data_IF_199104769034
#
_entry.id   IF_199104769034
#
_cell.length_a   1.000
_cell.length_b   1.000
_cell.length_c   1.000
_cell.angle_alpha   90.00
_cell.angle_beta   90.00
_cell.angle_gamma   90.00
#
_symmetry.space_group_name_H-M   'P 1'
#
loop_
_entity.id
_entity.type
_entity.pdbx_description
1 polymer ?
#
# COMPACT_ATOMS: atom_id res chain seq x y z
N UNK A 1 55.88 89.27 -21.17
CA UNK A 1 57.29 88.44 -21.66
C UNK A 1 56.55 86.91 -22.61
N UNK A 2 56.93 87.18 -23.98
CA UNK A 2 56.78 85.84 -24.10
C UNK A 2 55.96 84.85 -24.58
N UNK A 3 55.23 85.30 -25.83
CA UNK A 3 54.08 83.56 -26.32
C UNK A 3 55.37 82.80 -27.36
N UNK A 4 55.20 81.54 -27.30
CA UNK A 4 55.96 80.39 -28.33
C UNK A 4 55.16 79.41 -28.84
N UNK A 5 54.55 79.34 -29.46
CA UNK A 5 54.10 78.84 -30.77
C UNK A 5 54.48 77.20 -30.95
N UNK A 6 54.13 76.67 -31.69
CA UNK A 6 53.50 75.83 -32.39
C UNK A 6 53.76 73.64 -31.98
N UNK A 7 53.24 72.96 -32.33
CA UNK A 7 53.28 71.72 -32.64
C UNK A 7 51.83 71.05 -32.76
N UNK A 8 51.50 70.77 -33.96
CA UNK A 8 50.43 69.96 -34.39
C UNK A 8 51.06 68.21 -33.88
N UNK A 9 49.48 67.57 -34.00
CA UNK A 9 49.63 66.19 -34.25
C UNK A 9 48.14 65.70 -33.72
N UNK A 10 47.88 64.97 -34.53
CA UNK A 10 46.92 63.65 -34.46
C UNK A 10 45.39 63.70 -33.88
N UNK A 11 44.77 63.02 -35.06
CA UNK A 11 42.91 62.67 -34.60
C UNK A 11 43.39 61.15 -33.68
N UNK A 12 42.22 61.27 -32.87
CA UNK A 12 41.65 60.08 -32.90
C UNK A 12 40.40 60.20 -32.18
N UNK A 13 38.91 59.57 -33.05
CA UNK A 13 37.77 59.76 -32.43
C UNK A 13 38.06 58.33 -31.86
N UNK A 14 37.36 58.57 -30.37
CA UNK A 14 36.62 57.46 -29.33
C UNK A 14 35.46 57.25 -29.27
N UNK A 15 34.60 57.32 -29.56
CA UNK A 15 33.18 57.29 -29.07
C UNK A 15 33.05 56.10 -28.54
N UNK A 16 33.23 56.19 -27.43
CA UNK A 16 31.68 55.53 -26.08
C UNK A 16 30.67 55.88 -25.57
N UNK A 17 29.73 55.56 -26.20
CA UNK A 17 28.28 55.77 -25.67
C UNK A 17 28.03 54.41 -24.81
N UNK A 18 28.74 54.78 -23.30
CA UNK A 18 28.46 53.58 -22.74
C UNK A 18 26.84 53.33 -21.82
N UNK A 19 26.28 52.74 -23.17
CA UNK A 19 24.52 52.22 -22.32
C UNK A 19 24.20 50.98 -21.41
N UNK A 20 23.79 51.52 -20.46
CA UNK A 20 22.91 50.72 -19.55
C UNK A 20 23.40 49.28 -19.47
N UNK A 21 23.22 48.60 -18.25
CA UNK A 21 22.28 47.72 -17.90
C UNK A 21 22.23 47.59 -16.42
N UNK A 22 20.57 47.89 -15.95
CA UNK A 22 21.07 47.85 -14.19
C UNK A 22 21.43 46.38 -13.49
N UNK A 23 21.84 46.32 -12.52
CA UNK A 23 21.85 44.98 -12.01
C UNK A 23 20.46 44.66 -11.73
N UNK A 24 19.77 43.44 -12.73
CA UNK A 24 18.88 42.63 -12.54
C UNK A 24 19.33 42.10 -11.78
N UNK A 25 18.58 42.03 -9.96
CA UNK A 25 18.78 40.90 -9.10
C UNK A 25 17.96 39.93 -9.78
N UNK A 26 18.52 38.75 -10.14
CA UNK A 26 17.71 37.77 -10.55
C UNK A 26 16.85 37.14 -9.49
N UNK A 27 15.30 37.31 -9.80
CA UNK A 27 14.55 36.91 -8.46
C UNK A 27 15.06 35.56 -8.64
N UNK A 28 15.34 34.74 -8.07
CA UNK A 28 15.26 33.39 -7.22
C UNK A 28 14.13 32.97 -6.48
N UNK A 29 13.01 32.26 -7.37
CA UNK A 29 11.99 31.34 -6.38
C UNK A 29 12.77 30.12 -5.06
N UNK A 30 12.06 29.99 -4.52
CA UNK A 30 12.15 29.24 -2.97
C UNK A 30 10.72 28.19 -3.15
N UNK A 31 10.84 26.93 -2.98
CA UNK A 31 10.07 26.16 -2.73
C UNK A 31 10.13 24.76 -1.85
N UNK A 32 8.97 24.81 -0.96
CA UNK A 32 9.37 23.36 0.02
C UNK A 32 8.74 22.40 -0.34
N UNK A 33 9.66 21.84 -0.02
CA UNK A 33 9.55 20.08 -0.13
C UNK A 33 9.00 19.30 0.99
N UNK A 34 8.08 18.99 1.49
CA UNK A 34 7.89 18.04 2.88
C UNK A 34 8.05 16.62 2.30
N UNK A 35 8.68 15.90 3.37
CA UNK A 35 8.70 13.96 3.48
C UNK A 35 7.75 14.16 4.57
N UNK A 36 7.03 12.95 4.82
CA UNK A 36 6.59 12.37 5.55
C UNK A 36 6.69 10.49 5.25
N UNK A 37 6.92 9.96 6.42
CA UNK A 37 7.06 8.28 6.53
C UNK A 37 6.77 8.45 8.28
N UNK A 38 6.66 6.78 8.27
CA UNK A 38 6.94 6.39 9.67
C UNK A 38 7.74 5.39 9.37
N UNK A 39 8.17 4.83 10.74
CA UNK A 39 9.58 3.78 10.90
C UNK A 39 8.72 3.34 11.84
N UNK A 40 8.73 1.76 11.09
CA UNK A 40 8.53 0.78 12.85
C UNK A 40 9.46 -0.39 13.14
N UNK A 41 9.67 -1.08 14.19
CA UNK A 41 10.38 -1.78 14.70
C UNK A 41 10.12 -2.96 14.22
N UNK A 42 10.85 -3.61 12.52
CA UNK A 42 10.28 -4.77 11.83
C UNK A 42 11.71 -5.05 10.71
N UNK A 43 12.06 -6.70 11.06
CA UNK A 43 13.24 -6.91 10.09
C UNK A 43 12.99 -6.61 8.66
N UNK A 44 11.75 -6.29 8.38
CA UNK A 44 11.33 -6.14 6.68
C UNK A 44 10.45 -4.79 6.64
N UNK A 45 10.21 -3.92 5.52
CA UNK A 45 9.52 -3.47 5.52
C UNK A 45 8.42 -3.84 4.51
N UNK A 46 7.21 -3.38 5.06
CA UNK A 46 5.94 -3.68 4.10
C UNK A 46 6.12 -2.50 2.53
N UNK A 47 5.98 -3.57 1.27
CA UNK A 47 5.75 -2.40 0.37
C UNK A 47 4.79 -1.08 0.41
N UNK A 48 4.85 -0.07 -0.16
CA UNK A 48 3.60 0.94 -0.27
C UNK A 48 2.80 0.44 -1.09
N UNK A 49 2.52 -0.77 -2.10
CA UNK A 49 1.35 -1.07 -3.10
C UNK A 49 0.55 -2.37 -2.18
N UNK A 50 1.06 -2.60 -1.05
CA UNK A 50 0.61 -3.72 -0.42
C UNK A 50 0.08 -3.32 1.17
N UNK A 51 0.67 -2.34 1.73
CA UNK A 51 0.18 -1.75 2.79
C UNK A 51 -0.80 -1.61 3.27
N UNK A 52 -1.23 -0.61 2.19
CA UNK A 52 -3.18 -0.39 1.76
C UNK A 52 -3.84 -0.87 0.81
N UNK A 53 -4.45 -1.77 0.60
CA UNK A 53 -4.44 -2.80 -0.69
C UNK A 53 -6.01 -2.78 -0.85
N UNK A 54 -6.61 -2.42 -2.16
CA UNK A 54 -7.77 -2.96 -2.05
C UNK A 54 -8.29 -4.04 -3.04
N UNK A 55 -8.97 -5.30 -2.53
CA UNK A 55 -8.87 -6.44 -2.89
C UNK A 55 -10.37 -6.31 -3.81
N UNK A 56 -10.78 -6.21 -5.13
CA UNK A 56 -11.82 -6.97 -5.93
C UNK A 56 -12.56 -7.86 -5.90
N UNK A 57 -13.47 -7.19 -4.97
CA UNK A 57 -14.38 -8.96 -4.89
C UNK A 57 -15.44 -8.81 -6.19
N UNK A 58 -15.81 -8.34 -6.64
CA UNK A 58 -16.45 -7.83 -7.65
C UNK A 58 -17.86 -7.48 -7.45
N UNK A 59 -18.33 -6.63 -8.51
CA UNK A 59 -19.93 -5.81 -8.22
C UNK A 59 -21.12 -6.85 -8.96
N UNK A 60 -20.97 -8.19 -9.06
CA UNK A 60 -22.34 -8.56 -9.42
C UNK A 60 -22.15 -9.96 -8.97
N UNK A 61 -22.26 -10.32 -7.72
CA UNK A 61 -22.17 -11.58 -7.09
C UNK A 61 -23.79 -11.67 -6.99
N UNK A 62 -24.22 -13.00 -7.57
CA UNK A 62 -26.02 -13.12 -7.58
C UNK A 62 -25.92 -14.33 -6.08
N UNK A 63 -26.68 -13.85 -5.29
CA UNK A 63 -26.92 -14.29 -4.03
C UNK A 63 -27.04 -15.72 -3.66
N UNK A 64 -28.00 -16.53 -4.88
CA UNK A 64 -27.68 -17.80 -5.24
C UNK A 64 -26.50 -18.88 -5.24
N UNK A 65 -25.66 -18.03 -5.50
CA UNK A 65 -24.47 -18.70 -5.55
C UNK A 65 -23.48 -18.82 -4.08
N UNK A 66 -24.38 -18.47 -3.24
CA UNK A 66 -23.93 -17.89 -1.65
C UNK A 66 -25.06 -18.93 -0.88
N UNK A 67 -26.57 -19.52 -1.42
CA UNK A 67 -27.41 -19.73 -0.50
C UNK A 67 -26.93 -21.06 -0.41
N UNK A 68 -27.62 -21.80 1.17
CA UNK A 68 -27.67 -23.07 1.30
C UNK A 68 -26.04 -23.45 2.04
N UNK A 69 -25.14 -22.85 2.50
CA UNK A 69 -23.75 -22.82 2.72
C UNK A 69 -22.70 -22.48 1.95
N UNK A 70 -22.97 -22.37 0.33
CA UNK A 70 -22.28 -22.41 -1.07
C UNK A 70 -21.35 -21.27 -0.67
N UNK A 71 -20.10 -21.29 -1.35
CA UNK A 71 -19.23 -20.55 -1.55
C UNK A 71 -18.64 -19.87 -2.86
N UNK A 72 -18.09 -18.64 -3.06
CA UNK A 72 -17.29 -18.43 -4.36
C UNK A 72 -16.03 -18.99 -4.43
N UNK A 73 -15.39 -19.86 -3.46
CA UNK A 73 -13.71 -20.38 -3.19
C UNK A 73 -13.59 -21.11 -4.70
N UNK A 74 -14.20 -21.15 -5.32
CA UNK A 74 -13.47 -21.60 -6.78
C UNK A 74 -13.41 -20.15 -8.06
N UNK A 75 -13.78 -19.41 -7.65
CA UNK A 75 -13.65 -18.10 -8.23
C UNK A 75 -13.01 -17.13 -7.18
N UNK A 76 -12.06 -17.53 -5.81
CA UNK A 76 -11.37 -16.69 -4.86
C UNK A 76 -10.67 -15.41 -5.33
N UNK A 77 -10.51 -14.58 -4.45
CA UNK A 77 -9.65 -13.40 -5.27
C UNK A 77 -7.97 -13.78 -4.38
N UNK A 78 -7.52 -13.67 -5.52
CA UNK A 78 -5.20 -13.43 -4.60
C UNK A 78 -5.44 -12.21 -4.57
N UNK A 79 -5.09 -11.77 -3.16
CA UNK A 79 -4.08 -10.56 -3.29
C UNK A 79 -2.66 -11.17 -2.26
N UNK A 80 -1.77 -10.67 -1.97
CA UNK A 80 -0.42 -10.56 -1.42
C UNK A 80 -0.08 -9.71 -0.46
N UNK A 81 0.44 -9.76 0.24
CA UNK A 81 1.56 -9.02 0.81
C UNK A 81 3.22 -8.95 0.79
N UNK A 82 3.25 -8.23 0.06
CA UNK A 82 5.05 -8.12 -0.44
C UNK A 82 5.97 -7.29 0.83
N UNK A 83 7.25 -7.78 0.80
CA UNK A 83 8.05 -7.52 2.25
C UNK A 83 8.99 -7.51 1.63
N UNK A 84 9.87 -6.28 1.79
CA UNK A 84 11.26 -5.80 1.09
C UNK A 84 11.67 -5.25 1.94
N UNK A 85 13.60 -5.06 1.88
CA UNK A 85 14.43 -4.69 2.45
C UNK A 85 14.93 -5.42 3.75
N UNK A 86 14.60 -7.25 3.68
CA UNK A 86 14.31 -7.73 5.12
C UNK A 86 16.06 -8.03 4.96
N UNK A 87 16.03 -8.03 6.98
CA UNK A 87 16.91 -8.93 7.09
C UNK A 87 16.97 -9.70 8.48
N UNK A 88 17.73 -10.45 8.65
CA UNK A 88 17.18 -11.85 9.31
C UNK A 88 18.60 -12.05 9.80
N UNK A 89 18.43 -12.06 11.29
CA UNK A 89 19.47 -12.64 12.02
C UNK A 89 19.14 -14.13 12.70
N UNK A 90 18.06 -14.41 13.11
CA UNK A 90 17.95 -15.95 13.55
C UNK A 90 16.47 -16.49 12.78
N UNK A 91 15.59 -15.91 12.59
CA UNK A 91 13.90 -16.18 12.19
C UNK A 91 13.91 -16.99 10.71
N UNK A 92 13.24 -17.98 10.69
CA UNK A 92 13.37 -19.29 9.64
C UNK A 92 11.83 -18.96 9.01
N UNK A 93 10.95 -18.48 10.00
CA UNK A 93 9.50 -17.96 9.80
C UNK A 93 8.69 -16.83 10.23
N UNK A 94 7.46 -16.68 9.31
CA UNK A 94 6.56 -15.51 9.44
C UNK A 94 5.36 -15.98 10.00
N UNK A 95 5.19 -15.44 11.36
CA UNK A 95 3.22 -15.45 11.80
C UNK A 95 2.77 -14.50 11.44
N UNK A 96 1.82 -14.84 10.75
CA UNK A 96 0.51 -13.85 10.08
C UNK A 96 -0.74 -13.98 10.55
N UNK A 97 -1.55 -13.07 11.40
CA UNK A 97 -2.48 -12.60 11.87
C UNK A 97 -3.56 -11.86 11.45
N UNK A 98 -4.66 -12.71 10.86
CA UNK A 98 -5.51 -11.53 10.67
C UNK A 98 -6.85 -10.99 11.43
N UNK A 99 -6.92 -9.65 11.92
CA UNK A 99 -7.68 -9.41 12.79
C UNK A 99 -9.13 -8.50 11.96
N UNK A 100 -9.95 -7.85 12.81
CA UNK A 100 -11.18 -6.76 12.26
C UNK A 100 -10.39 -5.45 11.82
N UNK A 101 -10.43 -4.88 10.47
CA UNK A 101 -10.02 -3.53 10.52
C UNK A 101 -11.08 -2.60 10.57
N UNK A 102 -10.66 -1.29 10.95
CA UNK A 102 -12.02 -0.61 11.28
C UNK A 102 -12.97 -0.45 10.59
N UNK A 103 -13.70 -0.26 11.07
CA UNK A 103 -15.38 -0.12 10.57
C UNK A 103 -15.70 -1.36 9.98
N UNK A 104 -15.20 -2.71 10.94
CA UNK A 104 -15.07 -4.25 10.23
C UNK A 104 -15.95 -4.92 11.54
N UNK A 105 -16.33 -6.15 11.79
CA UNK A 105 -16.25 -6.81 12.43
C UNK A 105 -16.41 -8.02 12.15
N UNK A 106 -16.28 -9.04 12.83
CA UNK A 106 -16.27 -10.83 12.78
C UNK A 106 -17.68 -10.65 12.36
N UNK A 107 -18.22 -11.69 10.99
CA UNK A 107 -19.54 -12.55 10.93
C UNK A 107 -20.19 -13.00 12.54
N UNK A 108 -21.84 -12.37 13.01
CA UNK A 108 -22.29 -13.08 13.68
C UNK A 108 -22.37 -14.65 13.71
N UNK A 109 -22.98 -15.42 12.44
CA UNK A 109 -22.92 -16.40 12.53
C UNK A 109 -21.27 -17.46 12.01
N UNK A 110 -20.55 -16.56 12.01
CA UNK A 110 -19.14 -17.12 11.14
C UNK A 110 -18.39 -16.28 11.97
N UNK A 111 -17.71 -15.88 12.59
CA UNK A 111 -16.95 -15.17 13.82
C UNK A 111 -15.10 -15.27 13.59
N UNK A 112 -15.37 -17.04 12.85
CA UNK A 112 -13.87 -17.04 11.86
C UNK A 112 -13.88 -16.04 10.81
N UNK A 113 -14.80 -15.17 10.33
CA UNK A 113 -14.42 -14.33 9.41
C UNK A 113 -14.92 -13.60 9.39
N UNK A 114 -14.57 -12.33 8.37
CA UNK A 114 -15.05 -11.03 8.26
C UNK A 114 -16.25 -10.77 8.15
N UNK A 115 -17.58 -10.05 8.36
CA UNK A 115 -18.54 -9.57 8.28
C UNK A 115 -18.50 -8.58 6.86
N UNK A 116 -19.86 -9.00 5.89
CA UNK A 116 -19.66 -7.62 5.03
C UNK A 116 -20.57 -6.54 5.30
N UNK A 117 -19.64 -5.26 5.64
CA UNK A 117 -20.49 -4.32 6.11
C UNK A 117 -20.86 -3.41 4.63
N UNK A 118 -22.39 -3.60 4.63
CA UNK A 118 -22.81 -2.19 3.91
C UNK A 118 -22.11 -1.22 3.56
N UNK A 119 -21.99 -0.75 2.40
CA UNK A 119 -21.39 0.75 2.09
C UNK A 119 -22.69 2.03 2.72
N UNK A 120 -24.01 1.69 2.84
CA UNK A 120 -24.78 2.99 3.38
C UNK A 120 -24.70 2.77 4.47
N UNK A 121 -24.11 2.23 5.67
CA UNK A 121 -23.87 2.31 7.13
C UNK A 121 -24.54 1.86 8.15
N UNK A 122 -25.54 1.01 6.98
CA UNK A 122 -26.94 -0.14 7.95
C UNK A 122 -26.88 -1.54 8.34
N UNK A 123 -25.28 -1.62 8.77
CA UNK A 123 -24.67 -2.44 9.40
C UNK A 123 -24.22 -3.87 8.35
N UNK A 124 -23.95 -4.81 8.72
CA UNK A 124 -23.37 -6.24 7.86
C UNK A 124 -24.63 -7.02 6.82
N UNK A 125 -24.55 -7.28 5.78
CA UNK A 125 -25.20 -8.79 5.03
C UNK A 125 -25.26 -9.28 5.67
N UNK A 126 -26.55 -9.94 5.56
CA UNK A 126 -26.88 -10.78 6.73
C UNK A 126 -26.93 -12.14 6.10
N UNK A 127 -26.28 -13.22 6.23
CA UNK A 127 -26.06 -14.90 6.03
C UNK A 127 -25.03 -14.76 5.12
N UNK A 128 -23.90 -13.88 5.14
CA UNK A 128 -22.77 -13.76 4.19
C UNK A 128 -21.47 -13.27 5.24
N UNK A 129 -20.68 -13.99 5.21
CA UNK A 129 -19.37 -13.89 5.48
C UNK A 129 -17.94 -13.93 4.39
N UNK A 130 -17.04 -13.19 4.81
CA UNK A 130 -15.65 -13.03 3.57
C UNK A 130 -14.48 -13.88 4.57
N UNK A 131 -14.09 -14.94 3.97
CA UNK A 131 -13.20 -15.96 4.10
C UNK A 131 -11.65 -15.43 3.83
N UNK A 132 -10.65 -15.56 4.77
CA UNK A 132 -9.95 -15.56 3.96
C UNK A 132 -8.81 -16.37 4.23
N UNK A 133 -7.96 -17.08 3.33
CA UNK A 133 -7.39 -17.80 3.37
C UNK A 133 -5.77 -18.02 2.92
N UNK A 134 -4.72 -19.11 2.75
CA UNK A 134 -3.65 -19.39 2.31
C UNK A 134 -3.50 -19.27 0.47
N UNK A 135 -2.41 -19.31 0.00
CA UNK A 135 -2.54 -19.72 -1.21
C UNK A 135 -2.96 -21.08 -1.84
N UNK A 136 -3.84 -22.35 -0.86
CA UNK A 136 -4.13 -23.71 -1.26
C UNK A 136 -5.44 -23.57 -0.72
N UNK A 137 -6.11 -21.68 -0.72
CA UNK A 137 -7.47 -22.08 0.31
C UNK A 137 -7.93 -22.58 1.20
N UNK A 138 -6.92 -22.75 2.05
CA UNK A 138 -7.15 -23.07 3.16
C UNK A 138 -7.31 -22.21 4.41
N UNK A 139 -8.98 -22.33 4.72
CA UNK A 139 -9.31 -20.59 5.61
C UNK A 139 -8.25 -20.55 6.82
N UNK A 140 -7.88 -19.14 6.96
CA UNK A 140 -7.36 -19.03 8.15
C UNK A 140 -7.93 -17.73 8.76
N UNK A 141 -8.54 -18.30 9.99
CA UNK A 141 -9.80 -17.83 10.89
C UNK A 141 -8.54 -16.62 11.49
N UNK A 142 -10.27 -15.62 11.57
CA UNK A 142 -9.66 -14.23 12.45
C UNK A 142 -8.85 -14.64 13.66
N UNK A 143 -7.83 -14.05 13.68
CA UNK A 143 -7.05 -14.13 15.49
C UNK A 143 -6.11 -16.04 15.15
N UNK A 144 -6.63 -16.63 14.42
CA UNK A 144 -5.72 -17.59 14.31
C UNK A 144 -4.26 -17.48 14.04
N UNK A 145 -2.67 -18.21 14.35
CA UNK A 145 -1.88 -18.13 13.44
C UNK A 145 -1.63 -18.77 12.35
N UNK A 146 -1.27 -18.28 11.18
CA UNK A 146 -0.57 -18.61 10.13
C UNK A 146 0.51 -18.30 9.81
N UNK A 147 1.02 -19.92 10.12
CA UNK A 147 3.02 -19.20 9.57
C UNK A 147 3.30 -19.98 8.25
N UNK A 148 4.21 -19.08 7.69
CA UNK A 148 4.99 -19.35 6.47
C UNK A 148 6.74 -19.64 6.78
N UNK A 149 6.97 -20.36 6.04
CA UNK A 149 8.53 -20.50 6.35
C UNK A 149 8.95 -19.20 5.16
N UNK A 150 9.95 -18.06 5.87
CA UNK A 150 10.74 -17.68 5.07
C UNK A 150 11.41 -18.28 4.37
N UNK A 151 10.82 -17.55 2.87
CA UNK A 151 11.98 -18.48 1.33
C UNK A 151 12.82 -17.89 1.39
N UNK A 152 14.12 -19.18 0.95
CA UNK A 152 15.33 -18.80 1.23
C UNK A 152 15.20 -18.62 -0.79
N UNK A 153 15.67 -17.44 -0.92
CA UNK A 153 15.61 -17.15 -2.62
C UNK A 153 16.91 -17.13 -3.19
N UNK A 154 17.97 -16.57 -2.12
CA UNK A 154 18.85 -16.74 -2.67
C UNK A 154 20.43 -17.19 -2.14
N UNK A 155 19.88 -18.30 -1.28
CA UNK A 155 21.16 -19.51 -0.89
C UNK A 155 22.00 -18.92 0.22
N UNK A 156 21.57 -17.60 0.21
CA UNK A 156 22.79 -16.57 1.34
C UNK A 156 21.89 -16.50 2.96
N UNK A 157 22.07 -16.44 3.72
CA UNK A 157 21.53 -16.48 4.97
C UNK A 157 20.97 -15.66 5.56
N UNK A 158 21.40 -14.12 4.97
CA UNK A 158 21.07 -13.15 5.37
C UNK A 158 20.14 -12.03 4.31
N UNK A 159 20.24 -12.27 3.17
CA UNK A 159 19.57 -11.38 2.43
C UNK A 159 18.49 -11.60 1.40
N UNK A 160 17.65 -12.71 1.81
CA UNK A 160 16.40 -12.26 1.19
C UNK A 160 15.46 -11.01 0.54
N UNK A 161 16.19 -9.78 -0.01
CA UNK A 161 15.77 -8.99 -0.02
C UNK A 161 14.52 -8.69 -0.40
N UNK A 162 13.30 -9.56 -0.51
CA UNK A 162 11.66 -9.43 -0.69
C UNK A 162 11.22 -11.02 -0.49
N UNK A 163 10.30 -10.76 0.00
CA UNK A 163 9.55 -11.58 0.37
C UNK A 163 7.72 -11.51 0.26
N UNK A 164 7.53 -12.37 -0.27
CA UNK A 164 5.68 -12.53 -0.69
C UNK A 164 4.65 -13.71 -0.15
N UNK A 165 3.89 -13.00 0.23
CA UNK A 165 2.95 -13.81 1.57
C UNK A 165 1.25 -13.70 0.29
N UNK A 166 1.38 -14.65 0.07
CA UNK A 166 -0.01 -15.05 -0.79
C UNK A 166 -1.50 -15.98 -0.26
N UNK A 167 -2.31 -14.91 -0.44
CA UNK A 167 -3.65 -15.38 0.13
C UNK A 167 -4.71 -15.55 -0.68
N UNK A 168 -5.91 -15.78 -0.76
CA UNK A 168 -7.05 -15.60 -1.34
C UNK A 168 -7.93 -15.42 -0.36
N UNK A 169 -9.13 -14.78 -1.02
CA UNK A 169 -10.43 -14.39 -0.11
C UNK A 169 -12.13 -14.62 -1.04
N UNK A 170 -12.55 -15.08 -0.47
CA UNK A 170 -14.13 -15.42 -0.91
C UNK A 170 -15.33 -15.46 -0.19
N UNK A 171 -16.38 -14.78 -0.57
CA UNK A 171 -17.85 -15.02 0.02
C UNK A 171 -18.04 -16.97 0.13
N UNK A 172 -18.62 -16.61 1.61
CA UNK A 172 -19.45 -17.86 2.62
C UNK A 172 -20.87 -17.66 2.87
N UNK A 173 -22.04 -18.00 1.97
CA UNK A 173 -22.84 -18.09 2.72
C UNK A 173 -23.27 -18.78 3.67
N UNK A 174 -24.45 -18.22 4.67
CA UNK A 174 -24.39 -19.21 5.60
C UNK A 174 -25.70 -20.73 5.27
N UNK A 175 -25.49 -21.60 5.81
CA UNK A 175 -26.26 -22.73 5.33
C UNK A 175 -27.22 -22.48 5.54
N UNK A 176 -28.10 -21.83 6.42
CA UNK A 176 -29.82 -21.22 6.82
C UNK A 176 -30.01 -20.02 6.36
N UNK A 177 -31.08 -19.34 5.96
CA UNK A 177 -31.51 -18.41 6.15
C UNK A 177 -31.15 -17.92 4.87
N UNK A 178 -31.84 -16.43 4.45
CA UNK A 178 -31.52 -16.01 2.70
C UNK A 178 -29.98 -14.87 2.62
N UNK A 179 -29.37 -14.86 2.01
CA UNK A 179 -28.32 -14.31 2.03
C UNK A 179 -29.17 -12.72 1.50
N UNK A 180 -28.65 -12.21 1.90
CA UNK A 180 -28.90 -10.32 2.17
C UNK A 180 -28.13 -9.94 0.59
N UNK A 181 -28.36 -8.84 0.32
CA UNK A 181 -27.66 -7.87 -1.09
C UNK A 181 -27.29 -6.76 -0.45
N UNK A 182 -26.74 -5.84 -1.04
CA UNK A 182 -26.83 -4.64 -1.16
C UNK A 182 -24.80 -4.74 -1.29
N UNK A 183 -23.96 -3.42 -1.40
CA UNK A 183 -23.10 -3.11 -1.57
C UNK A 183 -21.89 -3.10 -0.74
N UNK A 184 -20.80 -3.55 -0.30
CA UNK A 184 -20.29 -4.19 0.73
C UNK A 184 -18.84 -4.05 0.97
N UNK A 185 -18.19 -3.09 1.75
CA UNK A 185 -16.81 -2.93 2.33
C UNK A 185 -16.77 -4.07 3.37
N UNK A 186 -15.24 -4.47 3.31
CA UNK A 186 -15.05 -5.17 4.58
C UNK A 186 -13.22 -5.14 5.09
N UNK A 187 -12.86 -4.77 6.26
CA UNK A 187 -11.57 -4.27 6.43
C UNK A 187 -10.73 -5.78 7.26
N UNK A 188 -9.08 -5.56 6.79
CA UNK A 188 -9.18 -6.94 7.32
C UNK A 188 -7.44 -5.75 8.23
N UNK A 189 -7.28 -6.21 9.35
CA UNK A 189 -5.63 -5.69 9.54
C UNK A 189 -5.03 -6.80 9.54
N UNK A 190 -3.92 -6.62 8.92
CA UNK A 190 -2.84 -7.96 8.97
C UNK A 190 -1.38 -7.68 10.05
N UNK A 191 -0.93 -8.63 11.02
CA UNK A 191 -0.15 -8.29 11.67
C UNK A 191 1.25 -9.61 11.25
N UNK A 192 2.50 -9.40 10.89
CA UNK A 192 3.12 -10.50 10.40
C UNK A 192 4.71 -10.19 11.99
N UNK A 193 4.93 -11.68 12.22
CA UNK A 193 6.03 -11.75 13.20
C UNK A 193 6.87 -12.71 12.83
N UNK A 194 7.98 -12.23 13.51
CA UNK A 194 9.25 -13.02 12.85
C UNK A 194 9.94 -13.70 14.18
N UNK A 195 10.10 -15.26 13.53
CA UNK A 195 10.50 -16.35 14.20
C UNK A 195 11.50 -17.05 13.73
#
# INVERSE_FOLDING_TARGET
MKSSHFCKLAVTASLVMGIVSGAQAAGSNTAKVTFLGNIVDSPCSVTLDTEDQTVNMGSSIGNGTLSNGKTTINNARTFHIDLEGCTWATEKNMNVVFTTGSGTTAATDATDNLALMKTDGTGAISNVSLAIGDAGKNNIKLGDTYTQAIADLDGDTILDEKQSLNFTAWLVGAATGTVGTGEFSSAANVTISYL
#
